data_IF_976209589174
#
_entry.id   IF_976209589174
#
_cell.length_a   1.000
_cell.length_b   1.000
_cell.length_c   1.000
_cell.angle_alpha   90.00
_cell.angle_beta   90.00
_cell.angle_gamma   90.00
#
_symmetry.space_group_name_H-M   'P 1'
#
loop_
_entity.id
_entity.type
_entity.pdbx_description
1 polymer ?
#
# COMPACT_ATOMS: atom_id res chain seq x y z
N UNK A 1 34.64 17.34 -16.61
CA UNK A 1 35.32 16.50 -15.68
C UNK A 1 33.76 15.25 -15.90
N UNK A 2 33.47 14.01 -16.40
CA UNK A 2 32.41 13.43 -16.35
C UNK A 2 32.61 12.42 -15.42
N UNK A 3 32.12 12.54 -13.83
CA UNK A 3 31.67 11.44 -13.39
C UNK A 3 31.22 10.54 -13.70
N UNK A 4 31.99 9.62 -13.98
CA UNK A 4 31.49 7.85 -14.36
C UNK A 4 30.62 7.38 -13.43
N UNK A 5 29.21 7.06 -13.43
CA UNK A 5 28.61 6.92 -12.68
C UNK A 5 28.67 5.26 -13.05
N UNK A 6 30.02 4.80 -12.21
CA UNK A 6 30.12 3.21 -12.33
C UNK A 6 29.04 2.54 -11.70
N UNK A 7 28.04 2.01 -12.68
CA UNK A 7 26.89 0.85 -12.28
C UNK A 7 27.55 0.25 -11.23
N UNK A 8 26.84 -0.28 -9.65
CA UNK A 8 27.35 -1.12 -8.67
C UNK A 8 26.79 -2.49 -9.05
N UNK A 9 26.12 -2.67 -10.15
CA UNK A 9 26.15 -4.35 -10.85
C UNK A 9 27.17 -4.42 -11.82
N UNK A 10 27.66 -3.39 -12.45
CA UNK A 10 29.10 -4.00 -13.17
C UNK A 10 30.35 -4.13 -12.63
N UNK A 11 30.36 -3.26 -11.00
CA UNK A 11 31.63 -3.43 -9.95
C UNK A 11 31.31 -4.89 -9.56
N UNK A 12 30.01 -5.35 -9.34
CA UNK A 12 29.75 -6.79 -8.41
C UNK A 12 30.04 -7.93 -9.40
N UNK A 13 29.69 -7.62 -11.08
CA UNK A 13 30.60 -8.79 -11.90
C UNK A 13 31.42 -8.79 -11.65
N UNK A 14 32.39 -7.81 -11.63
CA UNK A 14 33.82 -7.29 -11.87
C UNK A 14 34.26 -8.20 -10.29
N UNK A 15 33.73 -8.60 -9.12
CA UNK A 15 33.98 -9.24 -7.91
C UNK A 15 33.77 -10.03 -7.52
N UNK A 16 32.70 -10.84 -7.64
CA UNK A 16 32.38 -12.19 -8.12
C UNK A 16 33.56 -13.08 -9.04
N UNK A 17 33.52 -12.66 -9.79
CA UNK A 17 34.66 -13.35 -10.81
C UNK A 17 35.90 -13.09 -10.28
N UNK A 18 36.46 -12.12 -9.79
CA UNK A 18 37.53 -12.07 -8.84
C UNK A 18 37.90 -12.89 -8.06
N UNK A 19 36.68 -12.94 -7.01
CA UNK A 19 36.98 -14.05 -6.10
C UNK A 19 36.92 -15.51 -6.28
N UNK A 20 36.56 -15.30 -7.41
CA UNK A 20 36.19 -17.20 -7.70
C UNK A 20 37.62 -17.64 -8.26
N UNK A 21 38.22 -16.65 -9.10
CA UNK A 21 39.61 -16.79 -9.51
C UNK A 21 40.53 -16.45 -8.25
N UNK A 22 40.45 -16.02 -7.29
CA UNK A 22 41.08 -15.88 -5.92
C UNK A 22 41.21 -18.17 -5.40
N UNK A 23 39.51 -17.95 -4.83
CA UNK A 23 39.30 -19.69 -4.35
C UNK A 23 39.47 -20.10 -5.55
N UNK A 24 39.77 -20.66 -6.80
CA UNK A 24 40.56 -21.29 -7.66
C UNK A 24 41.98 -21.48 -7.77
N UNK A 25 42.71 -20.61 -7.23
CA UNK A 25 44.19 -20.48 -7.05
C UNK A 25 44.27 -20.99 -5.73
N UNK A 26 43.49 -20.50 -4.57
CA UNK A 26 43.42 -21.67 -3.25
C UNK A 26 43.62 -22.85 -3.05
N UNK A 27 42.11 -23.37 -4.17
CA UNK A 27 42.09 -24.78 -4.44
C UNK A 27 43.43 -25.86 -4.97
N UNK A 28 44.05 -24.89 -5.78
CA UNK A 28 45.21 -25.42 -6.54
C UNK A 28 46.38 -25.20 -5.23
N UNK A 29 46.84 -24.84 -4.80
CA UNK A 29 47.18 -24.43 -3.40
C UNK A 29 47.42 -25.19 -2.54
N UNK A 30 46.13 -25.64 -1.90
CA UNK A 30 45.40 -26.68 -0.98
C UNK A 30 45.43 -28.01 -1.90
N UNK A 31 45.78 -28.38 -2.94
CA UNK A 31 45.13 -29.78 -3.17
C UNK A 31 43.61 -29.85 -3.51
N UNK A 32 43.00 -29.46 -3.66
CA UNK A 32 41.11 -29.42 -3.33
C UNK A 32 41.01 -30.63 -4.59
N UNK A 33 39.99 -31.69 -4.14
CA UNK A 33 39.53 -32.74 -5.45
C UNK A 33 38.55 -31.77 -6.11
N UNK A 34 38.61 -32.16 -7.36
CA UNK A 34 37.46 -31.87 -8.41
C UNK A 34 36.26 -31.90 -7.86
N UNK A 35 35.66 -32.90 -6.97
CA UNK A 35 34.48 -32.91 -6.50
C UNK A 35 34.28 -32.26 -5.43
N UNK A 36 34.95 -31.98 -4.74
CA UNK A 36 35.10 -30.78 -3.97
C UNK A 36 34.70 -29.35 -3.85
N UNK A 37 35.72 -29.26 -4.86
CA UNK A 37 35.07 -28.04 -5.65
C UNK A 37 34.17 -27.67 -6.39
N UNK A 38 33.23 -28.66 -6.90
CA UNK A 38 32.05 -28.62 -8.01
C UNK A 38 31.19 -28.76 -6.65
N UNK A 39 31.24 -29.07 -5.47
CA UNK A 39 30.31 -29.22 -4.22
C UNK A 39 30.34 -28.01 -4.12
N UNK A 40 31.56 -27.08 -3.69
CA UNK A 40 31.82 -25.97 -3.05
C UNK A 40 31.00 -24.57 -4.03
N UNK A 41 30.99 -24.47 -5.04
CA UNK A 41 30.63 -23.81 -6.55
C UNK A 41 29.13 -24.49 -6.45
N UNK A 42 28.31 -25.31 -6.38
CA UNK A 42 27.43 -25.71 -6.14
C UNK A 42 26.08 -25.19 -4.94
N UNK A 43 27.31 -25.10 -3.67
CA UNK A 43 26.35 -24.65 -2.53
C UNK A 43 26.57 -22.81 -2.95
N UNK A 44 27.49 -21.98 -3.34
CA UNK A 44 27.26 -20.83 -3.73
C UNK A 44 26.63 -20.64 -4.38
N UNK A 45 26.08 -20.97 -5.83
CA UNK A 45 25.00 -21.17 -6.44
C UNK A 45 23.74 -21.09 -6.07
N UNK A 46 23.37 -22.35 -5.21
CA UNK A 46 22.29 -22.33 -4.33
C UNK A 46 21.89 -21.01 -3.66
N UNK A 47 23.39 -20.53 -2.60
CA UNK A 47 22.91 -19.55 -2.16
C UNK A 47 22.67 -17.87 -2.41
N UNK A 48 23.66 -17.96 -3.77
CA UNK A 48 22.95 -17.02 -4.72
C UNK A 48 21.69 -16.81 -4.90
N UNK A 49 21.12 -18.18 -5.60
CA UNK A 49 19.60 -17.85 -6.14
C UNK A 49 18.89 -18.24 -4.71
N UNK A 50 18.73 -18.47 -3.89
CA UNK A 50 18.39 -18.25 -2.60
C UNK A 50 17.65 -16.73 -2.32
N UNK A 51 19.23 -15.85 -2.26
CA UNK A 51 18.68 -14.59 -1.77
C UNK A 51 17.92 -13.85 -3.26
N UNK A 52 18.29 -14.47 -4.75
CA UNK A 52 16.99 -13.63 -5.68
C UNK A 52 15.47 -14.19 -5.30
N UNK A 53 15.61 -15.59 -5.02
CA UNK A 53 13.91 -15.69 -4.64
C UNK A 53 13.87 -15.08 -3.76
N UNK A 54 14.32 -14.70 -2.49
CA UNK A 54 13.91 -13.95 -0.94
C UNK A 54 13.69 -12.49 -1.66
N UNK A 55 14.73 -12.25 -2.34
CA UNK A 55 14.06 -10.64 -2.96
C UNK A 55 13.05 -10.43 -3.86
N UNK A 56 12.83 -11.62 -4.49
CA UNK A 56 11.59 -11.91 -5.69
C UNK A 56 10.43 -12.35 -4.67
N UNK A 57 10.36 -12.85 -3.89
CA UNK A 57 9.17 -12.66 -2.85
C UNK A 57 9.03 -11.39 -2.04
N UNK A 58 10.00 -10.42 -2.00
CA UNK A 58 9.43 -9.84 -1.01
C UNK A 58 9.41 -8.41 -1.67
N UNK A 59 9.43 -8.23 -2.87
CA UNK A 59 8.79 -7.62 -4.09
C UNK A 59 7.21 -8.03 -4.36
N UNK A 60 7.12 -9.06 -4.63
CA UNK A 60 5.91 -9.60 -4.66
C UNK A 60 4.89 -9.58 -3.59
N UNK A 61 5.11 -10.09 -2.38
CA UNK A 61 4.45 -9.38 -0.83
C UNK A 61 4.22 -7.96 -0.88
N UNK A 62 5.08 -6.94 -0.95
CA UNK A 62 4.90 -5.69 -1.59
C UNK A 62 4.07 -5.12 -2.64
N UNK A 63 4.10 -5.73 -3.66
CA UNK A 63 2.93 -5.58 -4.80
C UNK A 63 1.80 -6.15 -4.59
N UNK A 64 1.48 -7.10 -3.78
CA UNK A 64 0.19 -7.30 -3.64
C UNK A 64 -0.70 -6.74 -2.41
N UNK A 65 0.49 -6.26 -1.57
CA UNK A 65 -0.37 -5.26 0.10
C UNK A 65 -0.36 -4.00 -0.89
N UNK A 66 0.40 -3.51 -2.22
CA UNK A 66 -0.44 -2.10 -2.83
C UNK A 66 -1.60 -2.03 -3.37
N UNK A 67 -1.73 -3.69 -4.11
CA UNK A 67 -2.97 -3.53 -4.82
C UNK A 67 -4.11 -4.13 -3.87
N UNK A 68 -4.20 -4.45 -2.35
CA UNK A 68 -5.27 -4.83 -1.55
C UNK A 68 -5.64 -3.12 -0.98
N UNK A 69 -4.74 -2.64 -1.13
CA UNK A 69 -4.83 -1.51 -0.42
C UNK A 69 -5.82 -0.12 -1.27
N UNK A 70 -5.10 -0.44 -2.69
CA UNK A 70 -6.11 0.22 -3.89
C UNK A 70 -7.67 -0.22 -3.74
N UNK A 71 -7.59 -1.28 -3.85
CA UNK A 71 -9.06 -2.09 -3.85
C UNK A 71 -9.89 -1.71 -2.18
N UNK A 72 -8.82 -1.85 -1.34
CA UNK A 72 -9.82 -1.29 0.02
C UNK A 72 -10.30 -0.08 0.05
N UNK A 73 -9.15 0.41 -0.71
CA UNK A 73 -9.67 1.82 -0.91
C UNK A 73 -10.60 2.58 -1.57
N UNK A 74 -10.32 2.11 -2.77
CA UNK A 74 -11.64 1.99 -3.57
C UNK A 74 -13.04 1.32 -3.32
N UNK A 75 -13.16 0.05 -2.45
CA UNK A 75 -14.03 0.18 -1.79
C UNK A 75 -14.87 1.07 -0.92
N UNK A 76 -14.00 1.77 0.01
CA UNK A 76 -14.64 2.75 1.21
C UNK A 76 -14.89 4.19 0.31
N UNK A 77 -14.15 4.30 -0.42
CA UNK A 77 -14.60 5.69 -1.60
C UNK A 77 -16.10 5.49 -2.23
N UNK A 78 -16.38 4.07 -2.73
CA UNK A 78 -17.80 3.17 -3.05
C UNK A 78 -18.57 4.02 -1.75
N UNK A 79 -18.32 3.06 -0.87
CA UNK A 79 -19.14 3.25 0.36
C UNK A 79 -19.65 5.04 0.75
N UNK A 80 -18.51 5.63 0.81
CA UNK A 80 -18.83 6.84 0.73
C UNK A 80 -19.88 7.89 0.03
N UNK A 81 -19.52 7.46 -1.22
CA UNK A 81 -19.95 8.13 -2.78
C UNK A 81 -21.98 7.48 -2.18
N UNK A 82 -21.86 6.17 -1.84
CA UNK A 82 -23.17 5.97 -2.15
C UNK A 82 -23.94 6.29 -0.59
N UNK A 83 -23.22 6.45 0.68
CA UNK A 83 -24.07 7.05 1.50
C UNK A 83 -24.82 8.35 1.48
N UNK A 84 -23.48 9.23 0.66
CA UNK A 84 -24.04 10.74 0.31
C UNK A 84 -24.78 10.89 -1.26
N UNK A 85 -25.46 9.63 -1.60
CA UNK A 85 -25.80 10.12 -2.84
C UNK A 85 -25.43 10.55 -3.94
N UNK A 86 -23.96 10.52 -4.13
CA UNK A 86 -23.46 10.80 -5.18
C UNK A 86 -22.93 9.89 -5.64
N UNK A 87 -22.82 10.15 -7.56
CA UNK A 87 -22.54 9.03 -8.30
C UNK A 87 -20.92 8.54 -7.87
N UNK A 88 -20.83 7.08 -8.01
CA UNK A 88 -19.15 6.88 -7.63
C UNK A 88 -18.47 7.68 -8.70
N UNK A 89 -17.00 8.51 -8.74
CA UNK A 89 -16.35 9.04 -9.41
C UNK A 89 -15.85 8.24 -10.32
N UNK A 90 -15.85 7.34 -11.83
CA UNK A 90 -15.15 6.50 -12.50
C UNK A 90 -14.27 6.30 -11.41
N UNK A 91 -13.79 5.11 -11.08
CA UNK A 91 -12.61 4.35 -10.56
C UNK A 91 -12.37 3.04 -11.81
N UNK A 92 -11.73 3.77 -12.50
CA UNK A 92 -10.76 3.36 -13.57
C UNK A 92 -10.33 2.62 -13.35
N UNK A 93 -10.77 1.52 -13.94
CA UNK A 93 -10.20 -0.22 -13.85
C UNK A 93 -8.20 0.15 -13.62
N UNK A 94 -8.10 -0.33 -12.55
CA UNK A 94 -6.70 -0.45 -12.38
C UNK A 94 -5.97 -0.94 -13.59
N UNK A 95 -6.47 -1.82 -14.74
CA UNK A 95 -5.46 -2.73 -15.38
C UNK A 95 -5.33 -1.15 -16.62
N UNK A 96 -5.81 -0.40 -16.33
CA UNK A 96 -5.82 1.14 -17.51
C UNK A 96 -4.79 2.04 -17.34
N UNK A 97 -3.65 1.85 -15.86
CA UNK A 97 -3.08 2.96 -15.50
C UNK A 97 -1.88 2.77 -16.11
N UNK A 98 -1.11 3.01 -17.10
CA UNK A 98 0.43 3.26 -17.23
C UNK A 98 1.34 3.23 -16.32
N UNK A 99 0.64 3.61 -15.18
CA UNK A 99 1.90 4.14 -13.94
C UNK A 99 1.89 3.15 -12.78
N UNK A 100 2.82 3.59 -11.97
CA UNK A 100 3.17 2.30 -11.17
C UNK A 100 1.92 2.40 -9.85
N UNK A 101 2.28 1.68 -9.34
CA UNK A 101 0.82 1.05 -8.19
C UNK A 101 1.25 2.21 -6.97
N UNK A 102 2.57 2.67 -6.68
CA UNK A 102 2.61 4.02 -5.81
C UNK A 102 2.34 4.65 -6.14
N UNK A 103 2.06 5.52 -7.06
CA UNK A 103 1.39 6.73 -8.17
C UNK A 103 -0.27 6.53 -7.97
N UNK A 104 -0.49 5.32 -8.28
CA UNK A 104 -2.21 5.07 -8.17
C UNK A 104 -2.18 4.92 -6.84
N UNK A 105 -1.85 4.94 -5.63
CA UNK A 105 -2.08 5.05 -4.25
C UNK A 105 -1.70 6.42 -4.40
N UNK A 106 -1.08 7.62 -4.52
CA UNK A 106 -0.84 8.98 -4.43
C UNK A 106 -2.02 9.39 -4.36
N UNK A 107 -2.65 9.08 -5.65
CA UNK A 107 -3.92 9.86 -6.23
C UNK A 107 -5.00 9.25 -5.88
N UNK A 108 -4.95 8.13 -4.74
CA UNK A 108 -6.40 7.90 -4.51
C UNK A 108 -6.19 7.95 -2.74
N UNK A 109 -5.12 8.75 -2.23
CA UNK A 109 -4.90 8.92 -0.76
C UNK A 109 -5.83 10.24 -0.67
N UNK A 110 -5.43 11.22 -1.29
CA UNK A 110 -6.30 12.80 -1.01
C UNK A 110 -7.17 12.85 -1.33
N UNK A 111 -8.00 12.01 -2.45
CA UNK A 111 -9.13 12.16 -3.08
C UNK A 111 -10.51 11.49 -1.87
N UNK A 112 -9.47 10.40 -1.17
CA UNK A 112 -10.11 9.98 0.45
C UNK A 112 -10.48 10.52 1.39
N UNK A 113 -8.79 11.42 1.59
CA UNK A 113 -9.26 12.78 2.37
C UNK A 113 -10.48 13.88 2.54
N UNK A 114 -10.38 13.88 1.12
CA UNK A 114 -11.62 14.85 0.84
C UNK A 114 -12.55 15.39 0.67
N UNK A 115 -13.11 12.89 0.54
CA UNK A 115 -14.39 12.30 0.86
C UNK A 115 -14.74 12.59 2.22
N UNK A 116 -13.44 11.97 3.25
CA UNK A 116 -13.95 12.06 4.84
C UNK A 116 -14.28 12.98 4.69
N UNK A 117 -13.46 14.64 4.68
CA UNK A 117 -13.95 15.63 5.20
C UNK A 117 -15.18 16.49 4.39
N UNK A 118 -16.10 15.95 3.79
CA UNK A 118 -17.25 16.30 3.26
C UNK A 118 -18.54 15.77 3.77
N UNK A 119 -18.19 14.32 4.04
CA UNK A 119 -18.78 13.15 5.07
C UNK A 119 -19.16 13.71 6.08
N UNK A 120 -17.81 14.04 7.26
CA UNK A 120 -17.88 14.76 8.17
C UNK A 120 -18.51 16.30 8.40
N UNK A 121 -18.64 17.23 7.65
CA UNK A 121 -18.73 18.65 7.50
C UNK A 121 -20.53 18.24 6.81
N UNK A 122 -20.88 17.27 6.11
CA UNK A 122 -22.44 17.30 5.92
C UNK A 122 -22.99 16.27 7.35
N UNK A 123 -22.40 15.89 8.24
CA UNK A 123 -22.85 15.29 9.67
C UNK A 123 -23.01 16.36 10.45
N UNK A 124 -22.28 17.58 10.56
CA UNK A 124 -22.39 18.72 11.59
C UNK A 124 -23.23 19.42 11.07
N UNK A 125 -23.28 19.97 9.79
CA UNK A 125 -24.93 20.21 8.82
C UNK A 125 -25.94 19.92 9.58
N UNK A 126 -26.16 18.66 9.25
CA UNK A 126 -27.22 17.59 9.82
C UNK A 126 -27.28 18.07 11.44
N UNK A 127 -26.84 17.86 12.00
CA UNK A 127 -26.70 18.01 13.65
C UNK A 127 -27.27 19.43 13.63
N UNK A 128 -26.61 20.41 13.41
CA UNK A 128 -27.51 21.79 13.42
C UNK A 128 -28.33 22.08 12.86
N UNK A 129 -29.08 21.33 11.70
CA UNK A 129 -30.45 21.64 11.12
C UNK A 129 -31.37 20.78 12.38
N UNK A 130 -31.01 19.43 12.84
CA UNK A 130 -31.42 18.94 14.09
C UNK A 130 -32.14 19.66 15.21
N UNK A 131 -30.94 20.41 15.34
CA UNK A 131 -30.74 21.25 16.62
C UNK A 131 -31.52 22.36 16.37
N UNK A 132 -32.02 22.96 15.18
CA UNK A 132 -33.08 23.82 15.41
C UNK A 132 -34.19 23.77 14.66
N UNK A 133 -34.52 22.65 14.18
CA UNK A 133 -36.11 21.75 14.10
C UNK A 133 -36.05 21.07 15.67
N UNK A 134 -35.46 21.29 16.66
CA UNK A 134 -35.68 21.27 17.85
C UNK A 134 -35.90 21.95 18.85
N UNK A 135 -35.25 23.54 18.63
CA UNK A 135 -35.41 24.04 18.93
C UNK A 135 -36.94 25.10 18.92
N UNK A 136 -36.80 25.38 17.05
CA UNK A 136 -38.49 25.25 16.98
C UNK A 136 -39.92 24.59 17.32
N UNK A 137 -39.75 22.96 16.84
CA UNK A 137 -40.83 22.73 18.15
C UNK A 137 -40.56 22.59 19.66
N UNK A 138 -39.59 22.70 20.35
CA UNK A 138 -40.06 23.19 21.72
C UNK A 138 -40.73 24.48 21.84
N UNK A 139 -40.51 25.92 20.64
CA UNK A 139 -40.91 27.13 20.75
C UNK A 139 -42.44 26.95 20.43
N UNK A 140 -43.03 25.81 19.34
CA UNK A 140 -44.42 25.42 19.15
C UNK A 140 -45.42 25.11 20.14
N UNK A 141 -44.39 23.77 20.40
CA UNK A 141 -45.40 23.10 21.86
C UNK A 141 -45.15 23.08 22.91
N UNK A 142 -44.26 24.24 23.42
CA UNK A 142 -44.06 24.61 24.33
C UNK A 142 -43.06 23.17 25.10
N UNK A 143 -42.63 23.56 26.29
CA UNK A 143 -40.86 22.53 26.89
C UNK A 143 -41.96 21.15 28.02
N UNK A 144 -43.28 20.31 27.11
CA UNK A 144 -43.39 19.61 27.70
C UNK A 144 -43.41 18.18 26.91
N UNK A 145 -42.61 17.11 27.08
CA UNK A 145 -42.45 15.85 26.56
C UNK A 145 -41.80 15.68 25.76
N UNK A 146 -40.62 15.94 25.65
CA UNK A 146 -39.93 15.22 23.83
C UNK A 146 -38.87 14.47 25.19
N UNK A 147 -38.71 13.47 25.86
CA UNK A 147 -37.83 12.58 26.60
C UNK A 147 -38.29 10.92 26.08
N UNK A 148 -39.05 10.69 25.34
CA UNK A 148 -38.70 9.44 24.63
C UNK A 148 -39.12 9.62 23.37
N UNK A 149 -37.78 8.51 22.60
CA UNK A 149 -37.63 7.97 21.03
C UNK A 149 -36.37 8.64 20.62
N UNK A 150 -35.29 9.42 21.23
CA UNK A 150 -33.96 9.25 20.57
C UNK A 150 -32.63 9.04 21.49
N UNK A 151 -32.56 7.87 22.04
CA UNK A 151 -31.27 7.26 22.64
C UNK A 151 -31.42 6.01 21.20
N UNK A 152 -32.76 5.95 20.31
CA UNK A 152 -32.36 4.68 19.57
C UNK A 152 -30.91 4.78 18.41
N UNK A 153 -30.54 6.43 18.57
CA UNK A 153 -29.81 6.19 16.86
C UNK A 153 -28.64 6.49 17.04
N UNK A 154 -27.67 6.44 18.44
CA UNK A 154 -26.29 6.45 18.74
C UNK A 154 -25.64 5.10 18.92
N UNK A 155 -26.58 3.89 18.81
CA UNK A 155 -25.81 3.22 18.93
C UNK A 155 -25.03 1.55 17.32
N UNK A 156 -25.60 2.16 16.62
CA UNK A 156 -25.07 1.91 14.98
C UNK A 156 -24.24 2.67 14.04
N UNK A 157 -23.38 3.28 14.20
CA UNK A 157 -22.12 4.13 13.53
C UNK A 157 -20.23 3.77 14.21
#
# INVERSE_FOLDING_TARGET
MSIVQSDPLLQVETSCGTLLYELQIIWNEVGETDTDRDKMLLELEQECLEVYRRKVDQANRSRAQLRQAIADSEAELAAICSSMGERPVHIRQADQNIGSLKEELRKIIPQLEEMRKRKLDRRKQFHEVLECIRKISSEIYGSADHNIAWYGLQAHS
#
